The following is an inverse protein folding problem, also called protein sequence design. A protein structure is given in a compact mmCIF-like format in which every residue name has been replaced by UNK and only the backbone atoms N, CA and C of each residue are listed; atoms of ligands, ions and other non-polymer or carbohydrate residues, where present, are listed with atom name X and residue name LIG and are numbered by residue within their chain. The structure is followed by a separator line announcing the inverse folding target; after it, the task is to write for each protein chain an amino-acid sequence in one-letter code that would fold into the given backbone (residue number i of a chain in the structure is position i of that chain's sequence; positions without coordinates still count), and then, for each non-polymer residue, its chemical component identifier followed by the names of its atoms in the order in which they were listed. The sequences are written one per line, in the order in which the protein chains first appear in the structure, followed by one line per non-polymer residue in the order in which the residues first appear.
data_IF_496316534189
#
_entry.id   IF_496316534189
#
_cell.length_a   1.000
_cell.length_b   1.000
_cell.length_c   1.000
_cell.angle_alpha   90.00
_cell.angle_beta   90.00
_cell.angle_gamma   90.00
#
_symmetry.space_group_name_H-M   'P 1'
#
loop_
_entity.id
_entity.type
_entity.pdbx_description
1 polymer ?
#
# COMPACT_ATOMS: atom_id res chain seq x y z
N UNK A 1 -73.73 -36.70 -30.13
CA UNK A 1 -74.68 -36.92 -29.53
C UNK A 1 -73.32 -36.26 -28.25
N UNK A 2 -73.77 -35.22 -27.66
CA UNK A 2 -73.60 -34.36 -26.76
C UNK A 2 -72.14 -34.73 -25.81
N UNK A 3 -71.14 -33.61 -26.34
CA UNK A 3 -70.06 -33.85 -25.48
C UNK A 3 -70.44 -32.59 -23.99
N UNK A 4 -70.38 -32.51 -23.34
CA UNK A 4 -70.34 -31.76 -21.52
C UNK A 4 -68.97 -30.93 -21.75
N UNK A 5 -69.05 -29.27 -21.75
CA UNK A 5 -68.47 -28.47 -21.41
C UNK A 5 -68.20 -28.67 -19.98
N UNK A 6 -67.17 -27.69 -19.62
CA UNK A 6 -66.79 -26.71 -18.32
C UNK A 6 -65.71 -27.45 -17.51
N UNK A 7 -64.44 -26.49 -17.46
CA UNK A 7 -63.70 -27.16 -16.41
C UNK A 7 -62.35 -26.12 -16.50
N UNK A 8 -62.38 -24.82 -16.48
CA UNK A 8 -61.45 -24.25 -16.83
C UNK A 8 -60.41 -23.83 -15.88
N UNK A 9 -59.45 -24.19 -15.35
CA UNK A 9 -58.60 -23.86 -14.57
C UNK A 9 -56.87 -23.65 -15.57
N UNK A 10 -57.12 -22.34 -15.66
CA UNK A 10 -56.11 -21.24 -15.82
C UNK A 10 -55.24 -20.82 -14.20
N UNK A 11 -54.30 -21.95 -14.08
CA UNK A 11 -53.38 -21.69 -13.07
C UNK A 11 -52.13 -21.06 -13.64
N UNK A 12 -52.20 -19.54 -13.29
CA UNK A 12 -51.00 -18.99 -13.05
C UNK A 12 -49.59 -19.57 -13.44
N UNK A 13 -49.07 -19.51 -14.35
CA UNK A 13 -47.78 -19.18 -14.13
C UNK A 13 -47.28 -17.69 -13.88
N UNK A 14 -46.81 -17.49 -12.75
CA UNK A 14 -45.16 -17.11 -12.97
C UNK A 14 -44.16 -18.34 -11.91
N UNK A 15 -42.95 -18.69 -12.53
CA UNK A 15 -42.25 -18.93 -11.89
C UNK A 15 -41.55 -18.22 -10.52
N UNK A 16 -41.06 -18.62 -8.95
CA UNK A 16 -40.49 -17.88 -8.20
C UNK A 16 -39.55 -16.45 -9.03
N UNK A 17 -40.07 -15.44 -8.46
CA UNK A 17 -39.14 -14.30 -9.02
C UNK A 17 -38.40 -14.39 -7.48
N UNK A 18 -37.45 -13.54 -8.26
CA UNK A 18 -36.26 -13.03 -7.44
C UNK A 18 -34.99 -13.66 -7.11
N UNK A 19 -35.02 -14.56 -7.56
CA UNK A 19 -32.68 -14.55 -7.35
C UNK A 19 -32.50 -13.43 -7.09
N UNK A 20 -32.77 -12.28 -6.73
CA UNK A 20 -31.60 -11.35 -6.54
C UNK A 20 -30.48 -11.28 -6.22
N UNK A 21 -29.73 -11.52 -7.29
CA UNK A 21 -28.09 -11.89 -7.32
C UNK A 21 -28.20 -10.20 -6.99
N UNK A 22 -27.27 -10.00 -6.13
CA UNK A 22 -26.95 -8.92 -5.40
C UNK A 22 -25.47 -8.50 -6.61
N UNK A 23 -25.72 -8.15 -7.50
CA UNK A 23 -24.30 -7.50 -8.20
C UNK A 23 -23.75 -6.34 -7.30
N UNK A 24 -22.92 -7.57 -6.71
CA UNK A 24 -21.43 -6.77 -6.28
C UNK A 24 -20.86 -5.41 -6.69
N UNK A 25 -21.11 -4.18 -6.17
CA UNK A 25 -20.45 -3.41 -7.29
C UNK A 25 -19.12 -3.59 -8.01
N UNK A 26 -18.68 -4.17 -9.15
CA UNK A 26 -18.16 -4.02 -9.74
C UNK A 26 -16.48 -2.34 -9.09
N UNK A 27 -16.79 -1.77 -8.65
CA UNK A 27 -16.06 -0.44 -8.50
C UNK A 27 -15.71 -0.22 -7.22
N UNK A 28 -15.56 -1.31 -6.35
CA UNK A 28 -14.44 -1.15 -5.44
C UNK A 28 -13.40 -1.58 -6.08
N UNK A 29 -12.92 0.25 -6.60
CA UNK A 29 -11.57 0.64 -7.11
C UNK A 29 -10.36 0.46 -6.52
N UNK A 30 -10.09 -1.16 -6.43
CA UNK A 30 -8.73 -2.41 -6.36
C UNK A 30 -7.80 -0.52 -6.03
N UNK A 31 -7.45 -0.19 -5.12
CA UNK A 31 -6.51 1.19 -4.69
C UNK A 31 -5.29 0.45 -4.91
N UNK A 32 -4.55 0.28 -6.25
CA UNK A 32 -2.99 -0.19 -6.60
C UNK A 32 -2.12 0.52 -5.95
N UNK A 33 -1.76 0.08 -5.08
CA UNK A 33 -0.69 0.61 -4.45
C UNK A 33 0.42 0.73 -5.52
N UNK A 34 0.95 2.05 -6.32
CA UNK A 34 2.22 2.01 -7.26
C UNK A 34 3.02 2.24 -6.43
N UNK A 35 4.35 1.74 -6.90
CA UNK A 35 5.56 2.20 -6.01
C UNK A 35 6.36 2.97 -6.95
N UNK A 36 7.07 4.28 -6.73
CA UNK A 36 7.84 5.18 -7.26
C UNK A 36 9.09 5.18 -6.87
N UNK A 37 9.89 5.14 -7.95
CA UNK A 37 11.23 5.99 -7.92
C UNK A 37 11.80 7.15 -7.68
N UNK A 38 12.26 7.86 -6.53
CA UNK A 38 12.32 9.30 -6.92
C UNK A 38 13.63 9.66 -6.61
N UNK A 39 14.71 10.65 -7.12
CA UNK A 39 15.68 10.89 -6.45
C UNK A 39 15.65 11.86 -5.27
N UNK A 40 16.74 11.84 -4.67
CA UNK A 40 16.82 12.89 -3.46
C UNK A 40 17.84 13.86 -3.67
N UNK A 41 17.11 14.87 -4.27
CA UNK A 41 18.26 16.32 -4.46
C UNK A 41 18.37 17.49 -3.59
N UNK A 42 16.93 17.78 -2.40
CA UNK A 42 17.61 17.98 -1.53
C UNK A 42 16.19 18.26 -1.05
N UNK A 43 15.27 19.37 -0.31
CA UNK A 43 14.22 19.82 0.48
C UNK A 43 13.21 19.67 -0.23
N UNK A 44 12.93 19.77 -1.41
CA UNK A 44 11.50 19.84 -2.35
C UNK A 44 11.10 18.72 -2.80
N UNK A 45 12.16 18.29 -3.07
CA UNK A 45 12.21 16.30 -2.98
C UNK A 45 11.82 15.81 -2.12
N UNK A 46 11.98 16.21 -0.80
CA UNK A 46 11.61 15.29 0.58
C UNK A 46 9.97 16.20 0.41
N UNK A 47 9.13 17.14 0.15
CA UNK A 47 8.14 17.25 0.57
C UNK A 47 7.33 16.76 -0.83
N UNK A 48 8.08 16.65 -2.00
CA UNK A 48 7.13 15.45 -3.29
C UNK A 48 6.91 13.84 -2.76
N UNK A 49 8.14 13.82 -2.28
CA UNK A 49 7.83 12.15 -1.82
C UNK A 49 6.87 12.28 -0.81
N UNK A 50 7.17 12.98 0.18
CA UNK A 50 5.78 12.79 1.29
C UNK A 50 4.33 12.85 0.84
N UNK A 51 4.06 13.43 -0.22
CA UNK A 51 2.89 14.20 -0.59
C UNK A 51 2.50 12.35 -1.45
N UNK A 52 3.61 12.01 -2.13
CA UNK A 52 3.49 10.83 -3.05
C UNK A 52 2.97 9.62 -2.04
N UNK A 53 3.76 9.54 -1.02
CA UNK A 53 3.52 8.41 0.31
C UNK A 53 1.92 8.91 0.79
N UNK A 54 1.60 9.96 1.02
CA UNK A 54 0.26 10.77 1.47
C UNK A 54 -0.50 9.92 0.57
N UNK A 55 -0.43 10.25 -0.43
CA UNK A 55 -1.75 9.79 -1.48
C UNK A 55 -1.81 7.98 -1.27
N UNK A 56 -1.04 7.57 -0.62
CA UNK A 56 -0.67 5.62 -0.47
C UNK A 56 -0.27 5.22 -1.57
N UNK A 57 0.92 5.89 -1.98
CA UNK A 57 2.04 5.28 -2.72
C UNK A 57 3.47 4.71 -1.98
N UNK A 58 4.27 3.67 -2.47
CA UNK A 58 5.60 3.09 -1.71
C UNK A 58 6.57 4.34 -2.67
N UNK A 59 7.47 4.51 -2.19
CA UNK A 59 8.60 5.55 -2.81
C UNK A 59 9.92 4.97 -2.40
N UNK A 60 10.41 4.61 -3.52
CA UNK A 60 11.99 4.09 -3.52
C UNK A 60 12.86 5.82 -3.27
N UNK A 61 13.41 5.91 -2.33
CA UNK A 61 14.35 7.86 -2.74
C UNK A 61 15.60 7.04 -2.82
N UNK A 62 16.42 7.79 -4.13
CA UNK A 62 17.94 7.34 -4.22
C UNK A 62 18.44 8.41 -3.41
N UNK A 63 19.25 8.23 -2.49
CA UNK A 63 19.88 9.27 -1.83
C UNK A 63 21.04 9.41 -2.30
N UNK A 64 21.65 8.98 -3.41
CA UNK A 64 23.33 9.17 -4.16
C UNK A 64 23.76 10.19 -4.37
N UNK A 65 22.98 11.50 -4.56
CA UNK A 65 23.03 12.77 -5.49
C UNK A 65 23.62 13.60 -4.21
N UNK A 66 22.82 13.42 -2.76
CA UNK A 66 23.12 13.82 -1.54
C UNK A 66 23.96 13.37 -1.03
N UNK A 67 24.23 12.29 -1.26
CA UNK A 67 25.40 11.29 -0.39
C UNK A 67 26.57 11.87 -1.04
N UNK A 68 26.59 12.03 -2.30
CA UNK A 68 27.57 12.55 -2.80
C UNK A 68 28.47 14.13 -2.74
N UNK A 69 27.49 14.53 -2.81
CA UNK A 69 27.65 16.34 -2.54
C UNK A 69 27.39 17.13 -1.24
N UNK A 70 26.58 16.71 0.24
CA UNK A 70 26.46 17.08 0.73
C UNK A 70 25.94 15.92 2.20
N UNK A 71 26.64 15.38 2.82
CA UNK A 71 26.03 14.47 3.94
C UNK A 71 25.65 15.06 5.01
N UNK A 72 25.58 16.36 5.25
CA UNK A 72 25.36 17.29 6.16
C UNK A 72 23.57 17.40 6.00
N UNK A 73 23.11 17.76 4.55
CA UNK A 73 22.18 18.10 4.01
C UNK A 73 21.51 16.97 3.94
N UNK A 74 21.90 15.47 3.58
CA UNK A 74 21.10 14.01 3.88
C UNK A 74 20.62 14.15 5.21
N UNK A 75 21.35 14.26 6.06
CA UNK A 75 20.80 13.84 7.33
C UNK A 75 19.59 14.73 7.59
N UNK A 76 19.62 15.88 7.47
CA UNK A 76 19.11 17.16 7.82
C UNK A 76 17.48 16.56 7.05
N UNK A 77 17.59 16.05 5.85
CA UNK A 77 16.26 15.68 4.43
C UNK A 77 15.99 14.23 5.18
N UNK A 78 16.94 13.29 5.62
CA UNK A 78 16.31 12.05 6.53
C UNK A 78 15.52 12.39 7.81
N UNK A 79 15.61 13.27 8.45
CA UNK A 79 15.63 13.91 9.90
C UNK A 79 13.75 13.88 9.30
N UNK A 80 13.87 15.16 8.86
CA UNK A 80 12.11 15.79 8.03
C UNK A 80 12.23 14.47 7.73
N UNK A 81 12.08 13.91 6.95
CA UNK A 81 11.31 12.61 6.34
C UNK A 81 10.77 11.70 7.40
N UNK A 82 11.60 11.47 8.43
CA UNK A 82 11.77 10.72 9.37
C UNK A 82 10.17 11.19 10.29
N UNK A 83 10.29 12.38 10.81
CA UNK A 83 9.40 12.83 11.25
C UNK A 83 8.11 13.18 10.80
N UNK A 84 8.06 13.27 9.16
CA UNK A 84 6.82 13.42 8.45
C UNK A 84 5.71 12.06 8.31
N UNK A 85 6.91 11.20 8.27
CA UNK A 85 6.66 9.40 7.85
C UNK A 85 5.91 9.37 9.52
N UNK A 86 6.73 9.52 10.50
CA UNK A 86 5.84 9.39 12.30
C UNK A 86 4.77 9.96 12.33
N UNK A 87 4.42 11.24 11.45
CA UNK A 87 2.97 11.75 11.37
C UNK A 87 1.65 11.19 10.61
N UNK A 88 2.29 10.78 9.48
CA UNK A 88 1.44 9.45 8.65
C UNK A 88 1.21 8.19 9.59
N UNK A 89 1.70 7.57 10.35
CA UNK A 89 1.96 6.53 10.61
C UNK A 89 2.52 5.38 9.60
N UNK A 90 3.04 5.90 8.75
CA UNK A 90 4.29 5.08 7.76
C UNK A 90 5.46 4.54 8.07
N UNK A 91 6.07 3.09 7.55
CA UNK A 91 7.40 3.05 7.52
C UNK A 91 8.65 3.54 6.80
N UNK A 92 9.88 3.71 7.45
CA UNK A 92 10.53 3.89 6.76
C UNK A 92 12.05 3.27 7.44
N UNK A 93 13.01 2.54 5.91
CA UNK A 93 13.82 2.15 5.73
C UNK A 93 15.26 2.19 5.06
N UNK A 94 16.00 2.17 5.41
CA UNK A 94 17.46 2.48 4.32
C UNK A 94 16.96 0.84 3.66
N UNK A 95 17.59 0.87 2.49
CA UNK A 95 17.56 -0.55 1.44
C UNK A 95 19.47 -0.38 1.37
N UNK A 96 19.98 -1.32 1.53
CA UNK A 96 21.54 -0.96 1.48
C UNK A 96 22.20 0.47 1.59
N UNK A 97 23.08 0.74 0.78
CA UNK A 97 23.79 2.35 1.08
C UNK A 97 23.54 3.54 -0.05
N UNK A 98 22.59 3.17 -0.44
CA UNK A 98 21.88 4.32 -1.94
C UNK A 98 20.83 4.52 -1.86
N UNK A 99 19.66 3.70 -0.70
CA UNK A 99 18.51 3.91 -1.05
C UNK A 99 17.91 4.39 0.35
N UNK A 100 16.85 4.85 -0.18
CA UNK A 100 15.87 4.44 1.37
C UNK A 100 14.24 4.21 1.04
N UNK A 101 13.45 3.60 1.49
CA UNK A 101 12.58 3.09 1.44
C UNK A 101 11.37 3.70 2.22
N UNK A 102 10.05 4.48 1.72
CA UNK A 102 8.94 4.64 2.66
C UNK A 102 7.63 4.39 2.37
N UNK A 103 6.95 4.04 3.20
CA UNK A 103 5.73 3.14 3.43
C UNK A 103 4.84 4.03 3.88
N UNK A 104 3.64 4.43 3.57
CA UNK A 104 2.62 4.75 4.16
C UNK A 104 2.25 3.52 4.98
N UNK A 105 0.86 3.93 5.53
CA UNK A 105 0.29 3.19 6.89
C UNK A 105 -0.37 2.23 6.54
N UNK A 106 -0.57 1.47 5.01
CA UNK A 106 -1.08 0.61 4.27
C UNK A 106 -0.08 -0.78 4.12
N UNK A 107 1.18 -0.08 4.42
CA UNK A 107 2.27 -0.93 4.15
C UNK A 107 3.54 -1.00 5.07
N UNK A 108 3.64 -2.24 5.76
CA UNK A 108 4.94 -2.39 6.89
C UNK A 108 6.20 -2.82 5.92
N UNK A 109 7.40 -2.69 6.23
CA UNK A 109 8.75 -2.97 6.17
C UNK A 109 9.17 -4.48 6.69
N UNK A 110 8.70 -5.58 6.20
CA UNK A 110 9.45 -6.94 6.93
C UNK A 110 10.86 -6.51 6.90
N UNK A 111 11.63 -6.33 7.94
CA UNK A 111 13.34 -6.41 8.02
C UNK A 111 13.34 -7.78 8.65
N UNK A 112 13.71 -9.04 8.63
CA UNK A 112 14.50 -10.58 9.40
C UNK A 112 15.22 -9.61 9.71
N UNK A 113 14.92 -9.57 11.09
CA UNK A 113 16.32 -9.26 12.01
C UNK A 113 17.80 -9.99 11.78
N UNK A 114 18.54 -9.90 11.25
CA UNK A 114 19.89 -10.06 11.65
C UNK A 114 19.85 -11.04 12.44
N UNK A 115 19.66 -12.35 12.68
CA UNK A 115 19.73 -13.50 14.23
C UNK A 115 21.28 -12.58 14.63
N UNK A 116 20.52 -12.21 16.17
CA UNK A 116 22.34 -11.74 16.85
C UNK A 116 23.08 -13.14 17.12
N UNK A 117 24.16 -12.97 16.01
CA UNK A 117 25.27 -14.03 16.10
C UNK A 117 25.57 -14.05 18.09
N UNK A 118 25.27 -15.36 18.14
CA UNK A 118 25.48 -15.71 19.82
C UNK A 118 27.12 -15.67 20.55
N UNK A 119 26.61 -14.93 21.66
CA UNK A 119 27.62 -14.25 22.53
C UNK A 119 28.73 -15.40 22.48
N UNK A 120 29.93 -15.07 21.74
CA UNK A 120 30.77 -15.80 21.86
C UNK A 120 31.33 -16.22 23.62
N UNK A 121 31.05 -17.59 24.34
CA UNK A 121 31.98 -18.19 25.17
C UNK A 121 33.32 -17.60 25.31
N UNK A 122 32.84 -16.68 26.82
CA UNK A 122 34.59 -16.61 27.75
C UNK A 122 33.95 -17.50 28.90
N UNK A 123 34.58 -18.57 28.55
CA UNK A 123 35.15 -19.76 29.78
C UNK A 123 36.36 -19.06 30.48
N UNK A 124 35.83 -18.98 31.97
CA UNK A 124 36.79 -19.21 32.64
C UNK A 124 36.40 -19.72 34.30
#
# INVERSE_FOLDING_TARGET
MKFPLFGKDEEDNPAPSDEQYAELPEDSAVMRMKVMVEKLDGLPSVDKIMRKVREGNIVIASIRDLKEANTEELKHCISRMKTACMNINGDIAGAGEEWIIITPSSAGIYREAALPSEPKSESE
#
